data_IF_295837682516
#
_entry.id   IF_295837682516
#
_cell.length_a   1.000
_cell.length_b   1.000
_cell.length_c   1.000
_cell.angle_alpha   90.00
_cell.angle_beta   90.00
_cell.angle_gamma   90.00
#
_symmetry.space_group_name_H-M   'P 1'
#
loop_
_entity.id
_entity.type
_entity.pdbx_description
1 polymer ?
#
# COMPACT_ATOMS: atom_id res chain seq x y z
N UNK A 1 -17.24 15.58 0.06
CA UNK A 1 -15.95 15.34 0.55
C UNK A 1 -14.76 16.99 -0.45
N UNK A 2 -13.96 17.28 0.15
CA UNK A 2 -13.80 18.58 -0.74
C UNK A 2 -12.41 18.16 -1.64
N UNK A 3 -12.34 19.28 -2.07
CA UNK A 3 -11.25 19.15 -3.56
C UNK A 3 -10.12 18.53 -3.32
N UNK A 4 -9.52 19.13 -2.36
CA UNK A 4 -8.34 19.02 -1.53
C UNK A 4 -8.23 17.28 -1.42
N UNK A 5 -8.95 17.00 -0.38
CA UNK A 5 -9.00 15.46 0.29
C UNK A 5 -9.03 14.62 -1.35
N UNK A 6 -9.66 14.59 -2.10
CA UNK A 6 -9.83 13.76 -3.14
C UNK A 6 -8.50 13.85 -4.41
N UNK A 7 -7.78 15.13 -4.07
CA UNK A 7 -6.88 15.35 -4.63
C UNK A 7 -5.46 14.84 -3.59
N UNK A 8 -5.59 15.00 -2.52
CA UNK A 8 -4.95 13.70 -2.16
C UNK A 8 -4.71 12.81 -2.20
N UNK A 9 -5.91 12.02 -2.30
CA UNK A 9 -6.19 10.24 -2.29
C UNK A 9 -6.18 10.32 -3.64
N UNK A 10 -5.90 10.70 -5.09
CA UNK A 10 -5.72 10.17 -6.00
C UNK A 10 -4.24 10.42 -6.34
N UNK A 11 -3.35 11.57 -5.93
CA UNK A 11 -2.06 11.74 -5.61
C UNK A 11 -1.61 10.20 -5.25
N UNK A 12 -2.26 9.98 -3.72
CA UNK A 12 -1.75 8.94 -2.86
C UNK A 12 -2.02 7.23 -3.77
N UNK A 13 -2.93 7.61 -4.85
CA UNK A 13 -3.40 6.11 -5.38
C UNK A 13 -2.36 6.31 -6.66
N UNK A 14 -2.08 6.76 -7.03
CA UNK A 14 -1.01 7.09 -7.91
C UNK A 14 0.35 6.59 -7.42
N UNK A 15 1.09 7.26 -6.49
CA UNK A 15 1.97 6.76 -5.63
C UNK A 15 1.99 5.39 -4.94
N UNK A 16 0.92 4.96 -4.78
CA UNK A 16 0.56 3.51 -4.62
C UNK A 16 0.84 2.71 -5.35
N UNK A 17 -0.09 2.81 -6.40
CA UNK A 17 0.10 2.05 -7.58
C UNK A 17 1.31 2.07 -8.17
N UNK A 18 2.06 2.78 -8.93
CA UNK A 18 3.66 3.30 -8.94
C UNK A 18 4.56 2.06 -8.27
N UNK A 19 4.53 2.17 -7.29
CA UNK A 19 5.35 1.51 -6.03
C UNK A 19 4.85 -0.14 -5.98
N UNK A 20 3.54 -0.31 -5.76
CA UNK A 20 3.44 -1.97 -6.35
C UNK A 20 3.85 -2.19 -8.06
N UNK A 21 3.42 -1.22 -8.83
CA UNK A 21 4.14 -2.02 -10.34
C UNK A 21 5.62 -2.11 -10.80
N UNK A 22 6.89 -0.91 -9.38
CA UNK A 22 7.59 -0.90 -9.37
C UNK A 22 7.96 -2.24 -8.60
N UNK A 23 7.47 -2.38 -7.53
CA UNK A 23 8.17 -3.72 -6.81
C UNK A 23 7.51 -4.92 -7.27
N UNK A 24 6.73 -5.25 -7.77
CA UNK A 24 5.72 -6.44 -7.86
C UNK A 24 6.17 -7.18 -9.75
N UNK A 25 6.58 -6.17 -10.59
CA UNK A 25 6.78 -5.96 -12.46
C UNK A 25 7.91 -6.31 -12.41
N UNK A 26 8.59 -4.69 -12.03
CA UNK A 26 10.32 -4.95 -12.43
C UNK A 26 10.88 -5.66 -11.00
N UNK A 27 10.96 -5.33 -9.80
CA UNK A 27 11.87 -5.80 -8.92
C UNK A 27 11.92 -7.06 -8.62
N UNK A 28 10.71 -7.49 -8.20
CA UNK A 28 10.49 -8.91 -7.57
C UNK A 28 9.55 -9.95 -8.45
N UNK A 29 9.14 -9.48 -9.81
CA UNK A 29 8.97 -10.53 -10.91
C UNK A 29 9.14 -12.10 -10.88
N UNK A 30 10.60 -12.32 -10.84
CA UNK A 30 11.29 -13.12 -10.94
C UNK A 30 11.44 -14.30 -10.43
N UNK A 31 10.90 -13.65 -8.06
CA UNK A 31 11.67 -14.07 -7.11
C UNK A 31 9.70 -15.40 -7.37
N UNK A 32 8.65 -14.20 -7.42
CA UNK A 32 7.12 -14.34 -7.38
C UNK A 32 7.14 -15.80 -8.61
N UNK A 33 7.38 -15.74 -10.31
CA UNK A 33 7.24 -16.81 -10.88
C UNK A 33 8.22 -17.74 -10.47
N UNK A 34 9.53 -17.92 -10.20
CA UNK A 34 10.37 -18.68 -9.62
C UNK A 34 9.59 -19.46 -8.39
N UNK A 35 9.18 -18.91 -7.10
CA UNK A 35 8.35 -19.43 -6.69
C UNK A 35 7.12 -20.43 -6.49
N UNK A 36 6.47 -19.66 -7.41
CA UNK A 36 5.19 -20.21 -8.32
C UNK A 36 5.44 -21.94 -8.58
N UNK A 37 6.44 -21.60 -9.77
CA UNK A 37 6.58 -22.39 -10.65
C UNK A 37 7.41 -23.54 -9.95
N UNK A 38 7.98 -23.25 -8.37
CA UNK A 38 8.22 -24.97 -7.15
C UNK A 38 7.15 -24.88 -6.45
N UNK A 39 6.02 -24.38 -6.62
CA UNK A 39 4.88 -24.68 -5.96
C UNK A 39 3.55 -25.73 -7.09
N UNK A 40 4.11 -25.49 -8.11
CA UNK A 40 3.55 -26.55 -9.36
C UNK A 40 2.80 -25.38 -10.10
N UNK A 41 2.14 -24.56 -9.61
CA UNK A 41 1.30 -23.09 -9.82
C UNK A 41 1.82 -22.24 -10.89
N UNK A 42 1.17 -21.59 -11.51
CA UNK A 42 1.59 -20.43 -12.51
C UNK A 42 0.92 -19.31 -11.93
N UNK A 43 1.93 -18.33 -11.79
CA UNK A 43 2.05 -16.64 -11.35
C UNK A 43 0.85 -16.30 -11.78
N UNK A 44 0.05 -15.51 -11.37
CA UNK A 44 -1.16 -15.01 -11.79
C UNK A 44 -0.84 -13.53 -12.44
N UNK A 45 0.00 -13.26 -13.52
CA UNK A 45 0.30 -12.02 -14.08
C UNK A 45 -0.19 -11.08 -15.46
N UNK A 46 -1.63 -11.59 -15.33
CA UNK A 46 -2.14 -10.57 -16.57
C UNK A 46 -2.64 -9.34 -16.26
N UNK A 47 -2.89 -8.69 -17.10
CA UNK A 47 -3.01 -7.39 -16.95
C UNK A 47 -4.17 -7.00 -16.26
N UNK A 48 -5.06 -7.81 -16.16
CA UNK A 48 -6.29 -7.72 -15.29
C UNK A 48 -5.78 -7.92 -13.77
N UNK A 49 -5.06 -8.58 -12.87
CA UNK A 49 -4.69 -8.51 -11.80
C UNK A 49 -3.55 -7.02 -11.44
N UNK A 50 -3.34 -6.36 -12.43
CA UNK A 50 -2.60 -5.13 -12.47
C UNK A 50 -3.57 -4.27 -12.17
N UNK A 51 -4.91 -4.33 -12.84
CA UNK A 51 -5.72 -3.58 -12.37
C UNK A 51 -6.37 -3.82 -11.39
N UNK A 52 -6.35 -4.73 -10.79
CA UNK A 52 -6.82 -4.70 -9.22
C UNK A 52 -6.21 -4.60 -8.41
N UNK A 53 -4.81 -4.74 -8.53
CA UNK A 53 -4.26 -4.11 -7.58
C UNK A 53 -4.32 -2.44 -7.72
N UNK A 54 -4.43 -1.84 -8.62
CA UNK A 54 -4.94 -0.35 -9.13
C UNK A 54 -6.01 0.21 -8.68
N UNK A 55 -6.95 -1.24 -8.27
CA UNK A 55 -8.47 -0.29 -7.61
C UNK A 55 -7.85 -0.85 -5.95
N UNK A 56 -7.44 -1.63 -5.70
CA UNK A 56 -6.13 -1.96 -4.73
C UNK A 56 -5.83 -0.50 -3.71
N UNK A 57 -4.88 0.26 -4.49
CA UNK A 57 -4.34 0.92 -3.90
C UNK A 57 -4.94 2.58 -4.00
N UNK A 58 -6.21 2.43 -4.52
CA UNK A 58 -7.37 3.36 -4.61
C UNK A 58 -7.91 3.33 -3.45
N UNK A 59 -8.41 2.08 -3.07
CA UNK A 59 -9.23 1.77 -1.78
C UNK A 59 -8.52 1.84 -0.71
N UNK A 60 -6.91 1.77 -0.59
CA UNK A 60 -6.16 1.88 0.04
C UNK A 60 -5.80 3.31 0.47
N UNK A 61 -5.77 4.30 -0.50
CA UNK A 61 -5.24 5.13 0.19
C UNK A 61 -6.71 6.73 0.23
N UNK A 62 -8.27 5.75 -0.03
CA UNK A 62 -9.53 6.40 0.84
C UNK A 62 -9.29 6.02 2.45
N UNK A 63 -8.47 4.58 3.08
CA UNK A 63 -8.81 4.27 4.10
C UNK A 63 -8.10 4.74 4.59
N UNK A 64 -6.63 5.43 4.28
CA UNK A 64 -5.20 5.97 4.52
C UNK A 64 -5.89 7.39 5.28
N UNK A 65 -6.33 7.97 4.21
CA UNK A 65 -7.30 9.31 4.36
C UNK A 65 -7.92 9.75 5.42
N UNK A 66 -8.70 8.48 5.78
CA UNK A 66 -10.01 8.50 6.92
C UNK A 66 -8.93 7.86 7.95
N UNK A 67 -8.10 7.14 8.08
CA UNK A 67 -7.53 7.03 9.32
C UNK A 67 -6.52 8.28 9.33
N UNK A 68 -6.13 9.08 9.18
CA UNK A 68 -5.28 10.12 9.69
C UNK A 68 -6.20 11.76 9.34
N UNK A 69 -8.01 11.38 9.80
CA UNK A 69 -8.46 11.71 10.17
C UNK A 69 -8.70 11.83 11.75
N UNK A 70 -7.97 10.76 12.22
CA UNK A 70 -8.15 10.67 13.56
C UNK A 70 -6.69 9.97 14.76
N UNK A 71 -5.89 9.76 13.71
CA UNK A 71 -4.72 8.99 14.13
C UNK A 71 -3.60 9.87 13.61
N UNK A 72 -2.33 10.78 14.29
CA UNK A 72 -1.17 11.25 13.75
C UNK A 72 -0.57 10.37 12.58
N UNK A 73 0.29 11.52 12.03
CA UNK A 73 0.87 10.56 10.85
C UNK A 73 1.66 9.61 11.27
N UNK A 74 2.45 9.51 12.48
CA UNK A 74 3.05 8.14 12.56
C UNK A 74 2.11 6.99 12.95
N UNK A 75 1.17 6.99 13.37
CA UNK A 75 0.44 6.11 13.60
C UNK A 75 -0.80 5.59 12.42
N UNK A 76 -1.03 6.52 11.69
CA UNK A 76 -1.53 6.09 10.50
C UNK A 76 -0.70 5.31 9.77
N UNK A 77 0.77 5.76 9.29
CA UNK A 77 1.83 5.18 8.81
C UNK A 77 1.36 3.63 9.24
N UNK A 78 1.89 3.29 10.50
CA UNK A 78 1.87 2.51 11.21
C UNK A 78 0.61 1.23 11.09
N UNK A 79 -0.77 1.74 11.26
CA UNK A 79 -1.87 1.46 10.91
C UNK A 79 -2.21 0.97 9.64
N UNK A 80 -1.91 1.61 8.82
CA UNK A 80 -2.02 1.87 7.39
C UNK A 80 -1.11 0.37 6.53
N UNK A 81 0.22 0.84 7.03
CA UNK A 81 0.93 -0.59 7.28
C UNK A 81 1.05 -1.89 7.48
N UNK A 82 0.16 -2.16 8.58
CA UNK A 82 0.01 -3.47 8.98
C UNK A 82 -1.23 -3.66 8.53
N UNK A 83 -2.55 -2.88 8.62
CA UNK A 83 -3.47 -3.47 7.87
C UNK A 83 -3.20 -3.94 6.78
N UNK A 84 -2.51 -3.39 5.45
CA UNK A 84 -2.71 -3.61 4.45
C UNK A 84 -1.51 -4.45 4.09
N UNK A 85 -0.59 -4.68 4.24
CA UNK A 85 0.11 -5.30 4.44
C UNK A 85 0.85 -6.57 5.09
N UNK A 86 1.13 -6.57 6.49
CA UNK A 86 1.51 -6.98 7.59
C UNK A 86 -0.14 -8.35 7.62
N UNK A 87 -1.02 -7.98 7.66
CA UNK A 87 -2.26 -8.52 7.85
C UNK A 87 -2.62 -9.52 6.13
N UNK A 88 -1.91 -9.25 5.36
CA UNK A 88 -2.23 -10.01 3.64
C UNK A 88 -1.07 -11.53 3.83
N UNK A 89 0.19 -10.32 4.26
CA UNK A 89 1.51 -11.50 4.46
C UNK A 89 1.23 -12.83 5.43
N UNK A 90 0.53 -12.62 6.26
CA UNK A 90 -0.21 -13.29 7.31
C UNK A 90 -0.85 -14.14 6.67
N UNK A 91 -1.90 -14.13 5.96
CA UNK A 91 -2.92 -15.05 5.01
C UNK A 91 -2.14 -15.75 4.33
N UNK A 92 -1.34 -15.10 3.39
CA UNK A 92 -0.80 -15.63 2.21
C UNK A 92 0.52 -16.47 2.35
N UNK A 93 1.08 -16.54 3.61
CA UNK A 93 2.55 -16.88 4.35
C UNK A 93 2.19 -18.55 4.90
N UNK A 94 0.18 -17.88 5.58
CA UNK A 94 -0.67 -19.77 5.67
C UNK A 94 -0.82 -20.56 4.25
N UNK A 95 -1.29 -19.61 3.64
CA UNK A 95 -1.15 -20.49 2.42
C UNK A 95 -0.19 -21.26 1.48
N UNK A 96 1.41 -20.96 2.22
CA UNK A 96 2.14 -21.35 1.56
C UNK A 96 2.80 -20.56 0.10
N UNK A 97 2.03 -19.35 -0.30
CA UNK A 97 2.37 -18.78 -1.43
C UNK A 97 3.33 -17.53 -1.28
N UNK A 98 3.56 -17.64 -0.37
CA UNK A 98 4.55 -16.67 0.33
C UNK A 98 5.86 -16.92 -0.46
N UNK A 99 6.38 -16.02 -0.86
CA UNK A 99 8.24 -16.47 -0.86
C UNK A 99 8.95 -15.58 0.21
N UNK A 100 9.06 -16.14 1.61
CA UNK A 100 9.28 -15.34 2.65
C UNK A 100 10.37 -14.85 2.34
N UNK A 101 11.61 -14.94 1.80
CA UNK A 101 12.88 -13.87 1.07
C UNK A 101 12.38 -12.63 0.58
N UNK A 102 11.09 -12.45 -0.28
CA UNK A 102 10.98 -11.15 -1.03
C UNK A 102 10.54 -10.90 0.66
N UNK A 103 10.63 -10.71 1.71
CA UNK A 103 10.01 -10.07 3.08
C UNK A 103 10.97 -8.84 3.39
N UNK A 104 12.71 -9.09 3.14
CA UNK A 104 13.70 -8.39 3.52
C UNK A 104 13.40 -7.20 2.56
N UNK A 105 12.83 -7.26 1.50
CA UNK A 105 12.64 -5.68 0.74
C UNK A 105 11.22 -5.35 0.69
N UNK A 106 10.47 -6.25 0.57
CA UNK A 106 9.23 -5.62 0.66
C UNK A 106 8.48 -5.20 2.35
N UNK A 107 9.37 -6.01 3.39
CA UNK A 107 9.02 -4.97 4.42
C UNK A 107 9.41 -3.12 4.39
N UNK A 108 10.51 -2.89 4.11
CA UNK A 108 10.88 -1.67 4.29
C UNK A 108 10.59 -0.93 3.10
N UNK A 109 10.37 -1.07 1.81
CA UNK A 109 9.99 -0.66 0.73
C UNK A 109 8.20 -0.45 0.68
N UNK A 110 7.40 -1.49 1.61
CA UNK A 110 5.66 -1.23 2.08
C UNK A 110 5.73 -0.06 2.90
N UNK A 111 6.72 -0.18 3.89
CA UNK A 111 6.53 1.31 4.86
C UNK A 111 6.96 2.60 4.10
N UNK A 112 7.36 2.65 2.95
CA UNK A 112 8.07 3.70 2.75
C UNK A 112 6.98 4.19 1.26
N UNK A 113 5.97 3.18 0.80
CA UNK A 113 4.93 3.29 0.36
C UNK A 113 3.52 3.64 1.01
N UNK A 114 3.49 3.23 2.23
CA UNK A 114 2.36 4.13 2.93
C UNK A 114 3.35 5.74 3.25
N UNK A 115 4.74 5.67 4.07
CA UNK A 115 5.22 7.25 4.45
C UNK A 115 4.58 8.08 3.05
N UNK A 116 5.01 7.76 2.65
CA UNK A 116 4.62 8.49 1.17
C UNK A 116 3.35 8.67 0.66
N UNK A 117 2.59 8.03 0.82
CA UNK A 117 0.96 8.16 0.30
C UNK A 117 0.38 9.21 1.47
N UNK A 118 0.29 8.66 2.49
CA UNK A 118 0.28 9.71 4.08
C UNK A 118 0.67 11.41 3.63
N UNK A 119 2.18 10.88 3.04
CA UNK A 119 2.53 12.64 2.89
C UNK A 119 2.17 13.17 1.99
N UNK A 120 1.64 12.55 1.02
CA UNK A 120 0.64 13.31 -0.36
C UNK A 120 -0.46 13.93 0.49
N UNK A 121 -0.97 12.93 1.01
CA UNK A 121 -2.45 13.43 2.21
C UNK A 121 -2.58 14.24 2.60
N UNK A 122 -1.03 14.33 3.76
CA UNK A 122 -1.09 15.92 4.08
C UNK A 122 -0.73 16.87 3.64
N UNK A 123 0.30 17.21 2.78
CA UNK A 123 0.80 18.33 2.01
C UNK A 123 -0.13 19.00 1.26
N UNK A 124 -1.17 18.06 0.50
CA UNK A 124 -2.22 18.08 -0.47
C UNK A 124 -3.68 18.95 0.28
N UNK A 125 -3.89 18.15 1.33
CA UNK A 125 -4.84 18.26 2.65
C UNK A 125 -4.65 18.84 3.96
N UNK A 126 -3.84 19.98 4.12
CA UNK A 126 -3.06 20.31 5.20
C UNK A 126 -3.72 20.81 6.75
N UNK A 127 -4.78 20.78 6.14
CA UNK A 127 -5.90 21.14 7.17
C UNK A 127 -6.49 19.83 7.84
N UNK A 128 -6.18 18.31 7.74
CA UNK A 128 -6.51 17.46 8.36
C UNK A 128 -5.13 17.58 9.57
N UNK A 129 -4.20 18.19 9.76
CA UNK A 129 -3.28 17.97 10.53
C UNK A 129 -4.01 19.26 11.91
N UNK A 130 -4.50 20.13 11.23
CA UNK A 130 -4.54 21.47 12.11
C UNK A 130 -6.21 21.00 12.96
N UNK A 131 -6.79 19.85 13.06
CA UNK A 131 -8.20 19.15 13.13
C UNK A 131 -7.72 18.65 14.37
N UNK A 132 -6.64 17.33 13.82
CA UNK A 132 -5.96 16.45 14.99
C UNK A 132 -5.73 17.56 16.16
N UNK A 133 -4.69 18.27 15.79
CA UNK A 133 -4.00 19.75 16.92
C UNK A 133 -5.21 20.46 17.80
N UNK A 134 -6.57 20.15 17.15
CA UNK A 134 -7.74 20.62 17.78
C UNK A 134 -8.72 19.55 18.82
N UNK A 135 -8.43 18.70 18.77
CA UNK A 135 -8.69 17.58 19.35
C UNK A 135 -8.11 16.56 20.17
N UNK A 136 -6.35 17.02 20.48
CA UNK A 136 -5.72 16.42 21.54
C UNK A 136 -5.75 17.51 22.93
#
# INVERSE_FOLDING_TARGET
>A
MNLRRLGGILAATVWISLSEFIRNEILFKSYWVTHYALLGLTFPDNPINGAVWGLWSFLFAIALSALFQRFSFIQTIFWGWFMAFVLMWVVIGNMNVLPYGLLVFAVPLSILEVFGAVWLIQRIHPELSATQKRQA
#
